data_IF_611396251284
#
_entry.id   IF_611396251284
#
_cell.length_a   1.000
_cell.length_b   1.000
_cell.length_c   1.000
_cell.angle_alpha   90.00
_cell.angle_beta   90.00
_cell.angle_gamma   90.00
#
_symmetry.space_group_name_H-M   'P 1'
#
loop_
_entity.id
_entity.type
_entity.pdbx_description
1 polymer ?
#
# COMPACT_ATOMS: atom_id res chain seq x y z
N UNK A 1 -3.94 -2.57 20.29
CA UNK A 1 -3.26 -3.53 20.08
C UNK A 1 -2.33 -2.73 19.28
N UNK A 2 -1.11 -2.60 18.78
CA UNK A 2 -0.10 -1.64 17.97
C UNK A 2 -0.14 -2.15 16.69
N UNK A 3 -0.68 -1.81 15.41
CA UNK A 3 -1.14 -2.37 13.83
C UNK A 3 -0.23 -2.87 13.23
N UNK A 4 1.39 -2.59 13.60
CA UNK A 4 2.64 -3.06 13.49
C UNK A 4 2.44 -4.38 13.40
N UNK A 5 2.28 -4.48 15.17
CA UNK A 5 2.97 -6.21 15.31
C UNK A 5 2.26 -7.14 14.69
N UNK A 6 0.84 -6.37 14.10
CA UNK A 6 -0.40 -7.70 13.58
C UNK A 6 0.89 -8.26 11.97
N UNK A 7 1.72 -7.15 11.41
CA UNK A 7 2.52 -7.59 10.53
C UNK A 7 3.52 -8.21 10.77
N UNK A 8 4.01 -7.53 12.01
CA UNK A 8 5.32 -8.15 12.09
C UNK A 8 4.99 -10.39 13.24
N UNK A 9 3.70 -10.28 13.07
CA UNK A 9 2.85 -11.87 13.48
C UNK A 9 2.41 -12.66 12.52
N UNK A 10 2.22 -11.59 11.39
CA UNK A 10 1.26 -12.36 9.96
C UNK A 10 1.88 -13.89 9.75
N UNK A 11 3.33 -13.86 9.68
CA UNK A 11 3.74 -15.46 8.96
C UNK A 11 3.66 -16.66 10.66
N UNK A 12 3.68 -15.68 11.45
CA UNK A 12 3.36 -17.07 13.10
C UNK A 12 1.80 -17.45 12.56
N UNK A 13 1.14 -16.55 12.81
CA UNK A 13 -0.05 -16.77 13.14
C UNK A 13 -0.51 -17.56 11.83
N UNK A 14 0.12 -17.67 10.06
CA UNK A 14 -0.35 -18.45 8.95
C UNK A 14 0.55 -19.79 9.47
N UNK A 15 1.38 -20.02 9.82
CA UNK A 15 2.41 -20.98 10.46
C UNK A 15 1.36 -21.98 11.49
N UNK A 16 0.98 -21.25 12.42
CA UNK A 16 0.32 -21.66 13.58
C UNK A 16 -1.44 -22.41 13.15
N UNK A 17 -1.86 -21.24 12.05
CA UNK A 17 -3.06 -21.86 11.79
C UNK A 17 -2.69 -23.17 10.48
N UNK A 18 -1.63 -23.52 9.96
CA UNK A 18 -1.54 -24.46 8.99
C UNK A 18 -0.79 -25.48 10.50
N UNK A 19 -0.37 -25.60 10.97
CA UNK A 19 -0.28 -26.66 12.05
C UNK A 19 -1.67 -27.26 12.72
N UNK A 20 -1.91 -28.24 12.39
CA UNK A 20 -3.52 -28.76 12.63
C UNK A 20 -3.22 -29.17 14.55
N UNK A 21 -4.29 -28.22 15.16
CA UNK A 21 -4.63 -28.30 16.42
C UNK A 21 -4.73 -29.75 16.69
N UNK A 22 -5.61 -30.76 15.83
CA UNK A 22 -5.81 -32.37 16.18
C UNK A 22 -4.90 -32.79 16.87
N UNK A 23 -3.24 -32.68 16.77
CA UNK A 23 -2.34 -33.39 17.48
C UNK A 23 -1.40 -32.62 18.22
N UNK A 24 -0.69 -33.40 19.50
CA UNK A 24 -0.15 -32.39 20.44
C UNK A 24 1.01 -31.45 20.03
N UNK A 25 0.96 -30.57 20.87
CA UNK A 25 2.12 -29.27 20.18
C UNK A 25 3.16 -29.69 19.31
N UNK A 26 3.38 -30.09 18.13
CA UNK A 26 4.89 -30.19 17.90
C UNK A 26 5.34 -28.77 17.71
N UNK A 27 6.91 -28.74 18.21
CA UNK A 27 7.38 -27.75 18.40
C UNK A 27 7.84 -26.94 17.09
N UNK A 28 6.94 -25.36 17.14
CA UNK A 28 6.92 -24.63 15.79
C UNK A 28 8.72 -24.33 15.78
N UNK A 29 8.88 -24.50 14.40
CA UNK A 29 10.73 -23.79 14.39
C UNK A 29 10.25 -22.33 13.94
N UNK A 30 10.92 -21.17 14.22
CA UNK A 30 10.93 -20.13 13.88
C UNK A 30 11.73 -20.25 11.95
N UNK A 31 10.81 -20.05 11.28
CA UNK A 31 11.51 -19.73 10.11
C UNK A 31 12.62 -18.66 9.77
N UNK A 32 12.95 -18.39 8.81
CA UNK A 32 13.87 -17.46 7.91
C UNK A 32 12.44 -16.40 7.88
N UNK A 33 11.29 -16.52 7.11
CA UNK A 33 10.40 -15.51 7.65
C UNK A 33 9.62 -14.87 8.26
N UNK A 34 9.54 -15.82 9.59
CA UNK A 34 9.18 -15.39 10.65
C UNK A 34 10.21 -14.78 11.25
N UNK A 35 11.39 -14.88 11.05
CA UNK A 35 12.94 -14.03 11.87
C UNK A 35 12.93 -12.88 10.77
N UNK A 36 12.67 -12.81 9.97
CA UNK A 36 12.33 -11.10 9.39
C UNK A 36 11.43 -10.52 9.87
N UNK A 37 10.37 -10.70 9.88
CA UNK A 37 9.38 -10.38 10.20
C UNK A 37 9.20 -9.76 11.87
N UNK A 38 10.10 -10.89 12.88
CA UNK A 38 10.52 -10.42 14.26
C UNK A 38 11.59 -8.96 13.78
N UNK A 39 12.79 -9.20 13.30
CA UNK A 39 13.94 -7.98 12.95
C UNK A 39 13.29 -6.81 12.76
N UNK A 40 12.29 -6.50 11.73
CA UNK A 40 11.69 -5.64 11.03
C UNK A 40 11.08 -5.14 12.28
N UNK A 41 10.20 -5.88 12.98
CA UNK A 41 9.39 -4.88 14.17
C UNK A 41 9.90 -4.85 14.88
N UNK A 42 11.33 -5.31 15.32
CA UNK A 42 12.52 -4.68 16.43
C UNK A 42 13.10 -3.75 15.79
N UNK A 43 13.49 -3.27 14.78
CA UNK A 43 14.15 -2.45 14.09
C UNK A 43 13.35 -1.10 14.19
N UNK A 44 11.67 -1.42 14.00
CA UNK A 44 10.86 -0.33 14.01
C UNK A 44 10.71 0.61 15.01
N UNK A 45 10.39 -0.78 16.39
CA UNK A 45 9.58 -0.29 17.95
C UNK A 45 11.48 0.64 18.27
N UNK A 46 12.31 0.06 18.15
CA UNK A 46 13.62 1.08 18.47
C UNK A 46 13.89 2.18 17.88
N UNK A 47 13.15 2.76 16.73
CA UNK A 47 13.40 4.02 16.07
C UNK A 47 11.94 4.78 16.85
N UNK A 48 11.17 4.34 16.84
CA UNK A 48 9.85 4.85 17.09
C UNK A 48 9.71 5.66 18.19
N UNK A 49 10.03 6.85 18.26
CA UNK A 49 9.76 7.56 20.09
C UNK A 49 8.32 6.64 20.60
N UNK A 50 8.50 6.25 21.63
CA UNK A 50 7.41 5.25 22.80
C UNK A 50 6.26 5.93 22.80
N UNK A 51 5.57 6.81 22.21
CA UNK A 51 4.70 7.70 22.40
C UNK A 51 3.92 8.13 20.66
N UNK A 52 4.47 7.58 19.89
CA UNK A 52 3.15 7.36 18.90
C UNK A 52 1.79 6.35 18.71
N UNK A 53 1.24 6.67 19.75
CA UNK A 53 -0.23 6.33 19.61
C UNK A 53 -0.74 6.85 18.56
N UNK A 54 -0.86 5.96 17.42
CA UNK A 54 -2.01 6.40 16.37
C UNK A 54 -2.81 7.39 17.21
N UNK A 55 -2.18 9.14 17.07
CA UNK A 55 -2.92 10.08 17.28
C UNK A 55 -3.82 10.07 15.55
N UNK A 56 -4.55 9.08 15.43
CA UNK A 56 -5.92 9.72 14.35
C UNK A 56 -6.42 11.21 15.48
N UNK A 57 -5.64 12.01 14.73
CA UNK A 57 -6.15 13.25 14.99
C UNK A 57 -7.17 13.02 13.30
N UNK A 58 -8.60 13.27 14.20
CA UNK A 58 -9.38 13.40 13.15
C UNK A 58 -9.50 14.48 12.14
N UNK A 59 -8.80 14.00 10.71
CA UNK A 59 -8.98 15.04 9.99
C UNK A 59 -9.49 14.36 8.93
N UNK A 60 -10.35 15.56 8.18
CA UNK A 60 -11.04 15.26 6.50
C UNK A 60 -10.05 15.06 5.67
N UNK A 61 -10.87 14.31 4.74
CA UNK A 61 -10.30 14.48 3.01
C UNK A 61 -9.82 15.46 2.50
N UNK A 62 -10.33 16.65 3.13
CA UNK A 62 -10.57 17.66 2.26
C UNK A 62 -8.72 18.55 2.83
N UNK A 63 -8.63 18.00 3.87
CA UNK A 63 -7.20 18.02 4.65
C UNK A 63 -5.85 17.66 4.01
N UNK A 64 -6.40 16.77 2.92
CA UNK A 64 -5.14 15.92 2.83
C UNK A 64 -4.13 17.11 2.10
N UNK A 65 -2.61 16.73 2.06
CA UNK A 65 -1.28 17.21 1.43
C UNK A 65 -1.72 16.90 0.16
N UNK A 66 -2.06 15.87 0.32
CA UNK A 66 -2.16 14.57 -1.11
C UNK A 66 -2.83 13.76 -1.32
N UNK A 67 -3.32 13.71 -2.71
CA UNK A 67 -4.56 12.84 -2.97
C UNK A 67 -4.10 12.18 -4.16
N UNK A 68 -4.46 11.12 -4.07
CA UNK A 68 -3.77 9.76 -5.17
C UNK A 68 -5.04 8.90 -5.66
N UNK A 69 -5.32 8.65 -6.87
CA UNK A 69 -6.21 7.47 -7.12
C UNK A 69 -5.48 6.34 -7.89
N UNK A 70 -5.78 5.46 -8.06
CA UNK A 70 -5.18 4.08 -7.88
C UNK A 70 -6.00 3.13 -8.97
N UNK A 71 -5.58 2.64 -9.79
CA UNK A 71 -6.62 1.16 -10.24
C UNK A 71 -5.45 0.29 -11.11
N UNK A 72 -6.19 -0.69 -11.28
CA UNK A 72 -5.18 -2.42 -11.73
C UNK A 72 -6.22 -2.61 -13.05
N UNK A 73 -5.66 -3.29 -13.69
CA UNK A 73 -6.69 -4.11 -14.72
C UNK A 73 -5.38 -5.00 -15.65
N UNK A 74 -5.69 -6.24 -16.48
CA UNK A 74 -4.72 -7.03 -17.06
C UNK A 74 -3.83 -6.54 -17.56
N UNK A 75 -3.88 -4.98 -18.14
CA UNK A 75 -2.65 -4.78 -19.13
C UNK A 75 -1.67 -3.76 -18.61
N UNK A 76 -2.17 -3.16 -16.86
CA UNK A 76 -0.88 -2.08 -16.29
C UNK A 76 -1.93 -1.50 -14.67
N UNK A 77 -0.81 -1.28 -14.17
CA UNK A 77 -1.06 -0.41 -12.69
C UNK A 77 -0.91 1.10 -13.55
N UNK A 78 -2.26 1.70 -12.66
CA UNK A 78 -2.51 2.98 -12.71
C UNK A 78 -2.78 3.92 -11.92
N UNK A 79 -1.79 4.96 -11.77
CA UNK A 79 -2.24 5.85 -10.51
C UNK A 79 -1.78 7.50 -11.08
N UNK A 80 -2.49 8.20 -10.72
CA UNK A 80 -2.22 9.83 -10.52
C UNK A 80 -2.57 10.52 -9.52
N UNK A 81 -1.96 11.66 -9.33
CA UNK A 81 -2.15 12.92 -8.47
C UNK A 81 -3.11 14.03 -9.10
N UNK A 82 -4.14 14.45 -8.84
CA UNK A 82 -4.90 15.46 -9.75
C UNK A 82 -4.57 16.94 -9.28
N UNK A 83 -3.81 16.87 -7.97
CA UNK A 83 -3.26 18.64 -7.69
C UNK A 83 -2.53 18.58 -7.77
N UNK A 84 -1.24 17.69 -8.14
CA UNK A 84 0.11 17.83 -8.80
C UNK A 84 -0.35 17.99 -10.33
N UNK A 85 -0.92 17.29 -11.03
CA UNK A 85 -1.01 17.15 -12.78
C UNK A 85 -0.42 16.07 -12.88
N UNK A 86 -0.13 14.75 -12.47
CA UNK A 86 0.91 13.86 -12.91
C UNK A 86 0.79 12.84 -12.77
N UNK A 87 1.16 11.96 -13.16
CA UNK A 87 0.54 10.48 -13.57
C UNK A 87 1.33 9.77 -14.06
N UNK A 88 1.02 8.35 -13.91
CA UNK A 88 1.92 6.90 -13.96
C UNK A 88 1.01 5.82 -14.01
N UNK A 89 2.11 5.48 -15.21
CA UNK A 89 1.76 4.25 -15.84
C UNK A 89 3.03 2.85 -15.97
N UNK A 90 2.50 1.67 -15.69
CA UNK A 90 3.39 0.56 -15.38
C UNK A 90 2.51 -1.04 -15.97
N UNK A 91 3.22 -1.51 -16.80
CA UNK A 91 2.77 -2.81 -17.24
C UNK A 91 3.18 -3.92 -15.73
N UNK A 92 2.26 -4.74 -16.23
CA UNK A 92 2.20 -5.52 -14.90
C UNK A 92 3.58 -6.43 -14.95
N UNK A 93 4.03 -6.58 -13.67
CA UNK A 93 5.28 -7.69 -13.70
C UNK A 93 4.67 -9.22 -14.09
N UNK A 94 5.84 -9.35 -14.90
CA UNK A 94 6.13 -10.65 -15.35
C UNK A 94 5.19 -12.06 -14.92
N UNK A 95 6.39 -11.54 -13.20
CA UNK A 95 6.28 -13.16 -12.22
C UNK A 95 5.15 -12.90 -10.98
N UNK A 96 3.70 -13.26 -11.22
CA UNK A 96 3.14 -12.67 -10.18
C UNK A 96 2.96 -13.41 -9.43
N UNK A 97 2.73 -13.24 -7.92
CA UNK A 97 1.77 -14.31 -6.97
C UNK A 97 0.80 -14.65 -7.39
N UNK A 98 0.15 -15.90 -6.63
CA UNK A 98 -0.96 -17.00 -7.10
C UNK A 98 -2.22 -15.98 -7.45
N UNK A 99 -2.31 -15.03 -6.52
CA UNK A 99 -3.77 -14.44 -6.55
C UNK A 99 -3.33 -12.85 -7.11
N UNK A 100 -3.32 -12.83 -8.39
CA UNK A 100 -2.46 -11.70 -8.94
C UNK A 100 -3.29 -10.13 -9.24
N UNK A 101 -4.75 -10.44 -9.14
CA UNK A 101 -5.07 -9.17 -9.25
C UNK A 101 -5.26 -8.01 -7.99
N UNK A 102 -5.88 -8.89 -7.01
CA UNK A 102 -5.55 -8.13 -5.75
C UNK A 102 -3.77 -7.50 -5.47
N UNK A 103 -3.25 -8.34 -5.72
CA UNK A 103 -1.70 -8.26 -5.02
C UNK A 103 -1.06 -6.84 -6.02
N UNK A 104 -1.34 -7.03 -7.15
CA UNK A 104 -1.12 -5.83 -8.04
C UNK A 104 -2.03 -4.17 -7.86
N UNK A 105 -3.35 -4.55 -6.82
CA UNK A 105 -3.87 -3.55 -6.39
C UNK A 105 -3.20 -2.76 -5.35
N UNK A 106 -3.21 -3.97 -4.27
CA UNK A 106 -2.10 -3.15 -3.15
C UNK A 106 -0.79 -2.43 -3.53
N UNK A 107 -0.18 -3.24 -4.48
CA UNK A 107 1.19 -2.70 -5.17
C UNK A 107 0.95 -1.67 -5.69
N UNK A 108 -0.07 -1.01 -6.48
CA UNK A 108 -0.62 0.06 -7.02
C UNK A 108 -0.22 1.31 -5.77
N UNK A 109 -1.58 0.96 -4.69
CA UNK A 109 -1.37 2.30 -3.90
C UNK A 109 0.07 1.75 -2.99
N UNK A 110 1.37 0.91 -2.73
CA UNK A 110 2.23 1.57 -2.44
C UNK A 110 3.22 2.08 -3.51
N UNK A 111 3.02 1.76 -4.39
CA UNK A 111 3.85 2.52 -5.54
C UNK A 111 3.33 4.01 -5.88
N UNK A 112 1.85 4.71 -5.18
CA UNK A 112 1.68 5.47 -5.11
C UNK A 112 2.05 6.56 -3.92
N UNK A 113 2.14 6.15 -2.88
CA UNK A 113 2.63 5.83 -1.49
C UNK A 113 4.24 6.63 -1.60
N UNK A 114 5.07 5.38 -2.61
CA UNK A 114 6.48 5.99 -2.97
C UNK A 114 6.43 6.96 -3.22
N UNK A 115 5.62 7.31 -4.47
CA UNK A 115 5.72 8.61 -5.43
C UNK A 115 5.10 9.80 -4.71
N UNK A 116 4.64 9.78 -3.73
CA UNK A 116 3.78 11.12 -2.99
C UNK A 116 4.87 11.95 -2.37
N UNK A 117 5.50 11.15 -1.69
CA UNK A 117 7.05 11.86 -1.12
C UNK A 117 8.32 12.46 -2.15
N UNK A 118 7.88 11.88 -3.18
CA UNK A 118 8.70 12.75 -4.51
C UNK A 118 8.35 13.96 -5.23
N UNK A 119 6.79 14.19 -4.59
CA UNK A 119 6.12 15.61 -5.27
C UNK A 119 6.01 16.26 -4.60
N UNK A 120 5.98 16.01 -3.07
CA UNK A 120 5.84 16.87 -1.92
C UNK A 120 6.97 16.50 -0.59
N UNK A 121 8.01 17.37 -0.42
CA UNK A 121 8.66 17.12 0.76
C UNK A 121 7.97 17.10 2.16
N UNK A 122 6.77 17.53 2.58
CA UNK A 122 6.46 18.24 3.61
C UNK A 122 5.06 17.57 3.80
N UNK A 123 4.76 15.87 2.68
CA UNK A 123 3.63 15.47 3.01
C UNK A 123 3.47 14.84 4.13
N UNK A 124 2.19 15.24 4.97
CA UNK A 124 1.63 15.04 6.54
C UNK A 124 0.57 14.16 6.29
N UNK A 125 0.01 14.09 5.33
CA UNK A 125 -1.76 13.54 5.33
C UNK A 125 -1.91 13.26 3.67
N UNK A 126 -2.20 11.74 3.76
CA UNK A 126 -2.00 11.33 2.08
C UNK A 126 -3.32 10.31 2.08
N UNK A 127 -4.30 10.91 1.17
CA UNK A 127 -5.18 10.06 0.79
C UNK A 127 -5.09 9.11 -0.48
N UNK A 128 -5.71 7.82 -0.52
CA UNK A 128 -5.20 6.99 -1.62
C UNK A 128 -6.64 6.69 -1.77
N UNK A 129 -6.93 6.78 -2.99
CA UNK A 129 -8.89 6.08 -3.56
C UNK A 129 -8.15 4.65 -4.31
N UNK A 130 -8.83 3.75 -4.07
CA UNK A 130 -9.12 2.16 -5.01
C UNK A 130 -10.33 1.83 -4.84
N UNK A 131 -10.83 1.48 -6.07
CA UNK A 131 -12.49 0.98 -6.07
C UNK A 131 -11.58 -0.98 -5.44
N UNK A 132 -11.01 -1.10 -5.23
CA UNK A 132 -10.81 -2.43 -4.55
C UNK A 132 -11.13 -2.20 -2.92
N UNK A 133 -12.22 -2.74 -2.49
CA UNK A 133 -12.03 -2.83 -1.16
C UNK A 133 -11.37 -3.87 -0.22
N UNK A 134 -10.87 -4.96 -0.73
CA UNK A 134 -9.61 -5.58 -0.04
C UNK A 134 -8.83 -4.79 0.49
N UNK A 135 -8.05 -4.07 -1.15
CA UNK A 135 -7.19 -3.70 -0.67
C UNK A 135 -7.41 -2.02 0.36
N UNK A 136 -8.30 -1.23 0.36
CA UNK A 136 -8.84 -0.64 1.26
C UNK A 136 -8.43 -1.16 2.49
N UNK A 137 -9.23 -2.26 2.64
CA UNK A 137 -8.94 -2.63 4.16
C UNK A 137 -7.70 -3.20 4.88
N UNK A 138 -7.02 -3.93 3.62
CA UNK A 138 -5.51 -4.59 4.28
C UNK A 138 -4.49 -3.23 4.65
N UNK A 139 -4.87 -2.33 4.02
CA UNK A 139 -4.44 -0.80 4.05
C UNK A 139 -4.63 -0.42 5.60
N UNK A 140 -5.54 -0.16 5.97
CA UNK A 140 -6.45 0.69 7.28
C UNK A 140 -6.32 -0.43 7.98
N UNK A 141 -6.19 -1.66 8.17
CA UNK A 141 -6.23 -2.91 9.69
C UNK A 141 -4.66 -2.90 9.47
N UNK A 142 -3.46 -3.12 8.78
CA UNK A 142 -2.63 -3.70 8.84
C UNK A 142 -2.54 -4.77 8.31
N UNK A 143 -3.66 -5.68 8.55
CA UNK A 143 -3.63 -7.01 8.45
C UNK A 143 -3.90 -7.14 7.02
N UNK A 144 -3.19 -8.64 6.83
CA UNK A 144 -3.80 -9.71 5.51
C UNK A 144 -3.07 -10.54 5.15
N UNK A 145 -3.28 -11.22 4.00
CA UNK A 145 -2.26 -12.64 3.85
C UNK A 145 -0.85 -12.52 4.09
N UNK A 146 -0.16 -13.33 4.14
CA UNK A 146 1.49 -13.70 4.49
C UNK A 146 1.77 -12.86 2.71
N UNK A 147 1.24 -13.26 1.95
CA UNK A 147 1.38 -12.54 0.83
C UNK A 147 1.61 -10.87 0.09
N UNK A 148 0.52 -10.51 0.89
CA UNK A 148 0.92 -9.23 0.69
C UNK A 148 1.66 -8.31 2.00
N UNK A 149 2.35 -9.22 2.95
CA UNK A 149 2.97 -8.91 4.47
C UNK A 149 3.78 -7.70 3.94
N UNK A 150 4.77 -7.98 2.35
CA UNK A 150 5.88 -7.21 2.18
C UNK A 150 5.59 -6.11 1.43
N UNK A 151 4.30 -6.15 0.85
CA UNK A 151 3.93 -4.72 0.30
C UNK A 151 3.55 -3.79 1.67
N UNK A 152 2.77 -4.40 2.51
CA UNK A 152 2.54 -3.60 3.79
C UNK A 152 3.48 -3.05 4.70
N UNK A 153 4.76 -3.96 4.74
CA UNK A 153 5.91 -3.38 5.26
C UNK A 153 6.46 -2.37 4.64
N UNK A 154 6.77 -2.33 3.46
CA UNK A 154 7.04 -1.29 2.39
C UNK A 154 6.05 0.03 2.25
N UNK A 155 5.01 0.00 2.93
CA UNK A 155 4.01 0.96 3.05
C UNK A 155 4.78 1.51 4.33
N UNK A 156 4.68 1.18 5.49
CA UNK A 156 5.17 1.36 6.64
C UNK A 156 6.39 1.84 6.77
N UNK A 157 7.64 1.34 6.17
CA UNK A 157 8.97 1.78 5.96
C UNK A 157 8.63 2.91 5.03
N UNK A 158 8.03 3.55 4.27
CA UNK A 158 7.95 4.93 3.41
C UNK A 158 7.22 5.61 4.25
N UNK A 159 5.89 5.56 5.02
CA UNK A 159 5.75 6.48 5.65
C UNK A 159 6.04 6.89 7.44
N UNK A 160 6.98 5.93 7.53
CA UNK A 160 7.71 6.40 8.72
C UNK A 160 9.40 6.16 8.37
N UNK A 161 9.62 6.91 7.23
CA UNK A 161 10.85 7.08 6.74
C UNK A 161 11.58 8.35 7.59
N UNK A 162 11.08 8.99 7.69
CA UNK A 162 11.80 10.21 8.05
C UNK A 162 10.36 10.19 9.95
N UNK A 163 11.35 10.14 10.54
CA UNK A 163 10.68 10.49 12.31
C UNK A 163 10.26 11.58 12.33
N UNK A 164 10.36 13.06 11.94
CA UNK A 164 10.64 14.17 12.24
C UNK A 164 8.91 14.52 11.19
N UNK A 165 8.84 13.98 10.22
CA UNK A 165 7.70 13.77 9.54
C UNK A 165 7.14 12.22 8.85
N UNK A 166 6.46 11.77 9.87
CA UNK A 166 5.42 10.79 9.56
C UNK A 166 4.16 11.19 8.78
N UNK A 167 3.91 10.33 7.72
CA UNK A 167 2.49 10.24 7.22
C UNK A 167 1.38 9.54 7.16
N UNK A 168 0.20 10.05 7.95
CA UNK A 168 -0.80 9.95 8.36
C UNK A 168 -1.32 9.38 6.92
N UNK A 169 -2.08 8.23 6.88
CA UNK A 169 -2.63 7.53 5.21
C UNK A 169 -4.02 7.04 5.88
N UNK A 170 -4.78 7.70 4.72
CA UNK A 170 -6.03 6.98 4.52
C UNK A 170 -6.27 6.51 3.37
N UNK A 171 -6.32 4.75 2.88
CA UNK A 171 -7.06 4.31 1.85
C UNK A 171 -8.62 4.28 1.85
N UNK A 172 -9.01 4.84 0.86
CA UNK A 172 -10.68 5.38 0.87
C UNK A 172 -11.56 4.15 -0.60
N UNK A 173 -12.27 4.04 -0.02
CA UNK A 173 -12.84 3.05 -1.48
C UNK A 173 -13.75 4.45 -2.17
N UNK A 174 -13.58 4.18 -3.42
CA UNK A 174 -14.01 5.36 -4.38
C UNK A 174 -14.92 3.99 -5.41
N UNK A 175 -15.85 4.15 -5.86
CA UNK A 175 -17.03 3.31 -7.01
C UNK A 175 -16.10 3.40 -8.10
N UNK A 176 -15.62 2.56 -8.99
CA UNK A 176 -15.10 2.63 -10.67
C UNK A 176 -15.60 3.15 -11.71
N UNK A 177 -16.85 4.07 -11.30
CA UNK A 177 -17.59 4.93 -12.34
C UNK A 177 -16.87 6.22 -11.69
N UNK A 178 -16.22 6.26 -10.75
CA UNK A 178 -15.30 8.01 -10.15
C UNK A 178 -14.45 7.74 -10.56
N UNK A 179 -13.02 6.49 -10.48
CA UNK A 179 -12.22 6.55 -11.03
C UNK A 179 -11.54 6.41 -12.49
N UNK A 180 -12.52 7.21 -13.55
CA UNK A 180 -12.47 7.25 -14.84
C UNK A 180 -10.62 7.37 -14.61
N UNK A 181 -10.27 8.08 -14.61
CA UNK A 181 -8.92 8.35 -14.65
C UNK A 181 -7.79 7.43 -14.49
N UNK A 182 -7.30 7.00 -13.17
CA UNK A 182 -6.20 5.47 -13.03
C UNK A 182 -7.32 4.32 -13.86
N UNK A 183 -8.94 4.17 -13.92
CA UNK A 183 -8.90 2.90 -14.78
C UNK A 183 -8.78 3.29 -16.19
N UNK A 184 -8.57 4.31 -16.87
CA UNK A 184 -7.91 4.36 -17.79
C UNK A 184 -7.12 4.36 -18.18
N UNK A 185 -5.95 4.82 -16.79
CA UNK A 185 -4.11 4.45 -17.09
C UNK A 185 -3.99 3.11 -16.92
N UNK A 186 -4.87 2.64 -16.31
CA UNK A 186 -4.70 0.99 -16.01
C UNK A 186 -4.88 0.01 -17.50
N UNK A 187 -5.74 0.57 -17.86
CA UNK A 187 -6.12 0.12 -19.20
C UNK A 187 -5.09 0.88 -20.55
N UNK A 188 -3.76 1.49 -20.13
CA UNK A 188 -3.30 2.42 -21.47
C UNK A 188 -4.60 3.16 -22.60
N UNK A 189 -5.82 3.51 -21.97
CA UNK A 189 -6.89 4.25 -22.94
C UNK A 189 -6.37 5.67 -22.37
N UNK A 190 -4.86 6.33 -22.85
CA UNK A 190 -4.43 7.34 -22.74
C UNK A 190 -4.89 8.36 -23.60
N UNK A 191 -6.10 8.25 -24.73
CA UNK A 191 -6.95 9.56 -24.88
C UNK A 191 -8.01 9.92 -23.96
N UNK A 192 -8.84 8.78 -23.23
CA UNK A 192 -9.53 9.26 -21.97
C UNK A 192 -8.84 9.87 -21.43
N UNK A 193 -8.12 9.70 -20.83
CA UNK A 193 -7.14 10.11 -20.01
C UNK A 193 -6.89 11.85 -20.00
N UNK A 194 -6.48 12.01 -21.63
CA UNK A 194 -6.04 13.48 -22.11
C UNK A 194 -7.74 14.34 -22.16
N UNK A 195 -8.35 13.73 -22.25
CA UNK A 195 -9.90 14.35 -22.28
C UNK A 195 -10.27 14.63 -20.77
N UNK A 196 -10.05 13.95 -19.24
CA UNK A 196 -10.81 14.20 -18.28
C UNK A 196 -9.45 15.37 -17.84
N UNK A 197 -8.39 14.88 -18.10
CA UNK A 197 -6.94 16.09 -17.82
C UNK A 197 -6.40 16.27 -18.75
N UNK A 198 -6.54 17.32 -19.47
CA UNK A 198 -5.71 17.95 -20.70
C UNK A 198 -4.27 18.13 -20.29
N UNK A 199 -3.71 18.18 -20.87
CA UNK A 199 -2.11 18.60 -21.09
C UNK A 199 -0.98 18.03 -19.82
N UNK A 200 -1.02 16.83 -19.71
CA UNK A 200 -0.52 16.02 -18.62
C UNK A 200 0.11 14.63 -19.14
N UNK A 201 1.34 14.78 -19.33
CA UNK A 201 2.09 13.63 -19.72
C UNK A 201 1.82 12.26 -18.50
N UNK A 202 1.99 11.03 -19.60
CA UNK A 202 1.99 9.93 -18.73
C UNK A 202 3.01 9.93 -18.53
N UNK A 203 3.63 9.66 -17.52
CA UNK A 203 5.06 9.19 -16.84
C UNK A 203 5.06 7.44 -16.40
N UNK A 204 5.97 6.87 -17.14
CA UNK A 204 6.53 5.09 -16.72
C UNK A 204 7.19 5.34 -15.35
N UNK A 205 6.66 3.36 -14.84
CA UNK A 205 7.70 3.24 -13.11
C UNK A 205 7.66 2.26 -13.21
N UNK A 206 8.51 1.82 -12.36
CA UNK A 206 8.57 0.40 -12.16
C UNK A 206 8.39 -0.01 -10.71
N UNK A 207 7.00 -1.04 -10.39
CA UNK A 207 6.13 -1.21 -9.50
C UNK A 207 7.78 -2.14 -8.71
N UNK A 208 7.70 -1.52 -7.10
CA UNK A 208 8.83 -2.39 -6.17
C UNK A 208 8.59 -3.79 -6.26
N UNK A 209 9.51 -4.42 -5.79
CA UNK A 209 9.57 -6.09 -6.50
C UNK A 209 10.13 -6.68 -4.82
N UNK A 210 9.46 -8.01 -4.22
CA UNK A 210 9.70 -8.53 -3.26
C UNK A 210 9.92 -9.71 -3.18
#
# INVERSE_FOLDING_TARGET
>A
MYPLLQLALSNIYAKMAHAKLDKPPKKLYVNNSIHSDLLWAVDHLSRLPGTHVLKSVDWDTSDADITAYCDVSLMGLGFWFPDQSVRFWSRIPEDPPKDTIFYFEALSVLSAIIHSTSLCTLVKRLVVYSDNLNTVQIFNSLSALPAYNDILKGSVDHLLSDIDNLIDLWVIHITGKLNIVADALSRQYFNTVVDYAPGIVVNTFSPPHF
#
